data_IF_480692809907
#
_entry.id   IF_480692809907
#
_cell.length_a   1.000
_cell.length_b   1.000
_cell.length_c   1.000
_cell.angle_alpha   90.00
_cell.angle_beta   90.00
_cell.angle_gamma   90.00
#
_symmetry.space_group_name_H-M   'P 1'
#
loop_
_entity.id
_entity.type
_entity.pdbx_description
1 polymer ?
#
# COMPACT_ATOMS: atom_id res chain seq x y z
N UNK A 1 -88.34 43.33 21.71
CA UNK A 1 -88.03 44.68 21.65
C UNK A 1 -87.17 44.80 20.80
N UNK A 2 -86.80 45.49 19.93
CA UNK A 2 -86.64 47.08 19.09
C UNK A 2 -85.56 47.90 19.60
N UNK A 3 -84.57 48.26 19.29
CA UNK A 3 -84.63 49.48 18.52
C UNK A 3 -82.94 49.34 17.32
N UNK A 4 -82.93 49.10 16.11
CA UNK A 4 -82.47 50.29 14.88
C UNK A 4 -81.50 51.59 15.28
N UNK A 5 -80.56 51.85 14.30
CA UNK A 5 -80.13 52.98 13.97
C UNK A 5 -78.50 52.72 13.44
N UNK A 6 -78.44 52.50 11.92
CA UNK A 6 -78.48 53.61 10.87
C UNK A 6 -77.39 54.47 11.31
N UNK A 7 -76.10 54.00 10.74
CA UNK A 7 -75.31 55.34 10.27
C UNK A 7 -74.88 55.01 8.56
N UNK A 8 -74.86 55.44 7.42
CA UNK A 8 -74.40 55.99 5.71
C UNK A 8 -74.59 57.33 6.20
N UNK A 9 -72.89 57.32 5.84
CA UNK A 9 -72.40 58.62 5.68
C UNK A 9 -71.24 58.40 4.34
N UNK A 10 -70.94 58.43 3.29
CA UNK A 10 -71.03 59.85 2.71
C UNK A 10 -69.71 60.11 2.83
N UNK A 11 -68.62 59.66 1.58
CA UNK A 11 -67.18 60.56 1.07
C UNK A 11 -67.70 60.99 0.12
N UNK A 12 -67.52 62.15 -0.55
CA UNK A 12 -67.79 63.20 -1.15
C UNK A 12 -66.30 62.90 -1.78
N UNK A 13 -65.92 62.69 -2.94
CA UNK A 13 -65.20 62.88 -3.76
C UNK A 13 -64.28 64.33 -3.68
N UNK A 14 -62.78 64.56 -3.19
CA UNK A 14 -61.99 65.19 -4.04
C UNK A 14 -60.84 64.60 -4.59
N UNK A 15 -61.09 65.04 -5.86
CA UNK A 15 -60.52 64.82 -7.14
C UNK A 15 -59.28 65.88 -6.89
N UNK A 16 -58.44 65.78 -6.06
CA UNK A 16 -57.36 66.54 -5.99
C UNK A 16 -56.67 66.36 -7.17
N UNK A 17 -56.20 67.86 -7.63
CA UNK A 17 -55.52 67.54 -9.59
C UNK A 17 -53.80 67.71 -8.62
N UNK A 18 -53.57 66.19 -9.06
CA UNK A 18 -51.94 66.42 -8.64
C UNK A 18 -51.22 66.88 -9.70
N UNK A 19 -50.44 67.80 -9.15
CA UNK A 19 -49.49 68.86 -9.53
C UNK A 19 -49.22 67.81 -10.65
N UNK A 20 -49.07 67.81 -11.69
CA UNK A 20 -48.21 67.28 -12.92
C UNK A 20 -46.71 67.37 -12.65
N UNK A 21 -46.25 68.25 -12.24
CA UNK A 21 -45.16 68.82 -12.57
C UNK A 21 -44.28 67.96 -10.38
N UNK A 22 -44.85 67.69 -9.89
CA UNK A 22 -44.18 67.16 -8.42
C UNK A 22 -43.70 65.98 -8.66
N UNK A 23 -44.90 64.91 -9.80
CA UNK A 23 -43.98 63.73 -9.91
C UNK A 23 -42.99 63.81 -11.66
N UNK A 24 -42.57 65.02 -11.74
CA UNK A 24 -41.24 65.50 -12.75
C UNK A 24 -39.80 65.63 -11.27
N UNK A 25 -40.27 66.67 -10.71
CA UNK A 25 -39.59 67.08 -9.59
C UNK A 25 -38.46 65.65 -9.03
N UNK A 26 -39.75 65.09 -8.34
CA UNK A 26 -39.03 63.57 -7.63
C UNK A 26 -38.48 62.61 -8.66
N UNK A 27 -38.96 62.47 -9.65
CA UNK A 27 -38.02 61.88 -10.39
C UNK A 27 -36.68 62.33 -10.88
N UNK A 28 -36.43 63.86 -11.18
CA UNK A 28 -35.39 64.40 -11.30
C UNK A 28 -34.32 63.95 -10.01
N UNK A 29 -35.02 64.63 -9.13
CA UNK A 29 -34.16 63.87 -7.48
C UNK A 29 -33.72 62.46 -7.11
N UNK A 30 -34.41 61.80 -7.42
CA UNK A 30 -34.20 60.25 -7.48
C UNK A 30 -33.33 59.97 -8.68
N UNK A 31 -32.78 60.47 -10.08
CA UNK A 31 -31.78 60.47 -10.47
C UNK A 31 -30.80 61.00 -10.16
N UNK A 32 -31.08 62.39 -9.52
CA UNK A 32 -29.90 62.93 -9.30
C UNK A 32 -29.17 62.18 -8.49
N UNK A 33 -29.68 61.53 -6.88
CA UNK A 33 -29.44 60.58 -6.16
C UNK A 33 -28.95 59.52 -6.44
N UNK A 34 -28.67 58.75 -7.60
CA UNK A 34 -28.66 57.43 -8.12
C UNK A 34 -27.38 57.68 -8.74
N UNK A 35 -27.02 58.88 -9.64
CA UNK A 35 -25.86 59.34 -10.09
C UNK A 35 -24.86 59.85 -8.85
N UNK A 36 -25.39 60.01 -7.90
CA UNK A 36 -24.43 60.84 -6.58
C UNK A 36 -23.86 59.35 -5.78
N UNK A 37 -25.08 58.27 -5.68
CA UNK A 37 -24.80 56.84 -5.35
C UNK A 37 -23.48 56.59 -6.06
N UNK A 38 -23.94 56.62 -7.50
CA UNK A 38 -22.70 55.74 -8.41
C UNK A 38 -21.66 56.20 -8.14
N UNK A 39 -21.10 57.74 -8.16
CA UNK A 39 -20.18 57.90 -7.95
C UNK A 39 -19.34 57.66 -6.96
N UNK A 40 -20.19 57.55 -5.70
CA UNK A 40 -19.44 56.85 -4.29
C UNK A 40 -18.95 55.43 -4.32
N UNK A 41 -19.17 54.96 -5.26
CA UNK A 41 -19.63 53.84 -5.69
C UNK A 41 -18.45 53.33 -6.30
N UNK A 42 -17.96 54.09 -7.45
CA UNK A 42 -16.64 54.41 -8.41
C UNK A 42 -15.59 54.61 -6.81
N UNK A 43 -15.16 55.73 -6.56
CA UNK A 43 -14.65 56.37 -5.71
C UNK A 43 -14.16 55.15 -4.44
N UNK A 44 -15.37 54.03 -4.68
CA UNK A 44 -14.97 53.01 -3.51
C UNK A 44 -14.13 51.95 -3.87
N UNK A 45 -14.14 51.62 -5.33
CA UNK A 45 -13.36 51.12 -6.77
C UNK A 45 -14.87 49.62 -6.46
N UNK A 46 -15.77 50.08 -6.44
CA UNK A 46 -17.26 49.07 -6.47
C UNK A 46 -17.66 48.96 -7.83
N UNK A 47 -16.68 49.11 -8.69
CA UNK A 47 -17.07 49.15 -10.29
C UNK A 47 -18.50 48.52 -10.94
N UNK A 48 -18.47 47.29 -10.80
CA UNK A 48 -19.51 46.53 -10.88
C UNK A 48 -20.95 47.53 -10.18
N UNK A 49 -20.96 47.51 -9.13
CA UNK A 49 -22.24 48.24 -8.98
C UNK A 49 -22.31 49.52 -8.94
N UNK A 50 -21.12 50.02 -9.15
CA UNK A 50 -21.58 51.63 -9.66
C UNK A 50 -22.10 51.41 -11.29
N UNK A 51 -21.66 50.45 -12.10
CA UNK A 51 -21.94 50.45 -13.44
C UNK A 51 -23.63 49.72 -13.15
N UNK A 52 -23.90 49.00 -12.07
CA UNK A 52 -25.40 48.38 -12.02
C UNK A 52 -26.28 49.80 -11.84
N UNK A 53 -26.15 50.37 -10.95
CA UNK A 53 -26.56 52.19 -10.65
C UNK A 53 -26.63 53.19 -11.71
N UNK A 54 -25.67 52.87 -12.79
CA UNK A 54 -25.54 53.80 -13.48
C UNK A 54 -26.64 53.64 -14.55
N UNK A 55 -26.81 51.74 -14.79
CA UNK A 55 -27.61 51.39 -15.98
C UNK A 55 -29.00 51.07 -15.69
N UNK A 56 -29.36 51.91 -14.39
CA UNK A 56 -31.00 51.79 -13.90
C UNK A 56 -31.61 53.51 -14.26
N UNK A 57 -30.43 54.10 -14.05
CA UNK A 57 -30.97 55.57 -14.48
C UNK A 57 -31.09 55.91 -16.16
N UNK A 58 -30.77 55.05 -16.99
CA UNK A 58 -30.89 55.05 -17.90
C UNK A 58 -32.34 55.18 -18.80
N UNK A 59 -33.41 54.06 -18.04
CA UNK A 59 -34.52 54.01 -18.98
C UNK A 59 -35.39 55.01 -18.70
N UNK A 60 -35.22 56.01 -17.39
CA UNK A 60 -35.90 56.89 -16.56
C UNK A 60 -35.76 57.72 -17.27
N UNK A 61 -35.47 58.50 -18.43
CA UNK A 61 -35.52 59.39 -18.82
C UNK A 61 -34.43 60.50 -19.84
N UNK A 62 -34.23 60.10 -20.93
CA UNK A 62 -32.91 60.75 -21.78
C UNK A 62 -31.73 60.69 -21.04
N UNK A 63 -30.91 59.52 -21.28
CA UNK A 63 -29.65 59.37 -20.96
C UNK A 63 -28.72 60.57 -21.53
N UNK A 64 -28.38 61.67 -20.47
CA UNK A 64 -28.30 62.80 -21.18
C UNK A 64 -26.82 62.07 -21.38
N UNK A 65 -25.71 63.31 -21.54
CA UNK A 65 -24.14 62.58 -22.21
C UNK A 65 -23.43 62.06 -20.92
N UNK A 66 -23.75 62.99 -19.95
CA UNK A 66 -23.03 62.23 -18.49
C UNK A 66 -23.33 60.61 -18.33
N UNK A 67 -24.20 60.89 -18.11
CA UNK A 67 -24.68 58.91 -17.81
C UNK A 67 -24.23 57.87 -19.34
N UNK A 68 -24.06 58.46 -20.31
CA UNK A 68 -23.31 57.65 -21.57
C UNK A 68 -21.96 57.52 -21.32
N UNK A 69 -21.50 58.62 -21.04
CA UNK A 69 -20.26 58.70 -20.73
C UNK A 69 -19.57 58.13 -19.71
N UNK A 70 -20.53 57.44 -18.51
CA UNK A 70 -19.76 57.33 -17.19
C UNK A 70 -19.73 55.81 -17.28
N UNK A 71 -21.27 55.43 -18.26
CA UNK A 71 -21.61 54.12 -18.51
C UNK A 71 -20.57 53.13 -19.85
N UNK A 72 -19.75 54.26 -20.40
CA UNK A 72 -18.54 53.67 -21.20
C UNK A 72 -17.64 53.24 -20.59
N UNK A 73 -17.20 54.79 -19.48
CA UNK A 73 -15.85 54.72 -19.10
C UNK A 73 -15.80 53.60 -17.59
N UNK A 74 -16.84 52.94 -17.56
CA UNK A 74 -16.72 51.99 -16.72
C UNK A 74 -16.76 50.64 -17.15
N UNK A 75 -17.46 50.50 -18.26
CA UNK A 75 -17.40 49.76 -18.73
C UNK A 75 -15.83 48.99 -19.24
N UNK A 76 -15.46 50.25 -20.02
CA UNK A 76 -14.28 50.06 -20.48
C UNK A 76 -13.14 49.64 -19.49
N UNK A 77 -12.83 50.38 -18.03
CA UNK A 77 -12.68 49.40 -17.28
C UNK A 77 -12.92 48.64 -16.13
N UNK A 78 -13.88 47.98 -16.53
CA UNK A 78 -14.09 46.94 -16.38
C UNK A 78 -13.94 45.65 -17.03
N UNK A 79 -14.07 45.90 -18.59
CA UNK A 79 -13.28 45.24 -19.22
C UNK A 79 -11.51 44.96 -19.31
N UNK A 80 -10.87 46.27 -18.95
CA UNK A 80 -9.41 45.86 -19.14
C UNK A 80 -9.00 45.31 -17.73
N UNK A 81 -9.47 45.87 -16.43
CA UNK A 81 -9.31 44.82 -15.61
C UNK A 81 -9.79 43.50 -15.45
N UNK A 82 -10.71 42.94 -16.17
CA UNK A 82 -11.35 41.41 -16.57
C UNK A 82 -9.91 40.90 -17.26
N UNK A 83 -9.25 41.55 -18.03
CA UNK A 83 -8.20 41.04 -19.08
C UNK A 83 -7.37 40.90 -17.98
N UNK A 84 -6.60 41.77 -17.60
CA UNK A 84 -5.57 41.56 -16.31
C UNK A 84 -6.05 40.44 -15.45
N UNK A 85 -6.99 40.04 -15.05
CA UNK A 85 -7.08 39.30 -13.91
C UNK A 85 -7.40 38.00 -14.48
N UNK A 86 -7.64 38.41 -15.96
CA UNK A 86 -7.53 36.56 -16.30
C UNK A 86 -6.45 35.78 -16.81
N UNK A 87 -5.44 37.71 -17.48
CA UNK A 87 -3.90 36.84 -17.50
C UNK A 87 -3.36 36.49 -16.37
N UNK A 88 -3.57 37.14 -14.99
CA UNK A 88 -3.10 36.89 -13.54
C UNK A 88 -3.13 35.72 -13.32
N UNK A 89 -4.79 34.94 -13.42
CA UNK A 89 -5.13 33.68 -12.71
C UNK A 89 -4.65 32.84 -14.04
N UNK A 90 -4.59 32.90 -15.00
CA UNK A 90 -3.72 31.93 -16.30
C UNK A 90 -1.84 31.83 -15.79
N UNK A 91 -1.23 32.53 -15.64
CA UNK A 91 -0.12 32.55 -15.06
C UNK A 91 -0.08 31.94 -14.02
N UNK A 92 -1.15 32.39 -12.58
CA UNK A 92 -0.91 31.70 -11.34
C UNK A 92 -1.39 30.30 -11.45
N UNK A 93 -1.90 29.55 -12.70
CA UNK A 93 -2.63 28.10 -12.59
C UNK A 93 -0.99 27.41 -13.46
N UNK A 94 -0.60 28.15 -14.51
CA UNK A 94 0.73 27.42 -14.87
C UNK A 94 2.14 27.34 -14.24
N UNK A 95 2.04 28.52 -13.72
CA UNK A 95 3.04 27.88 -12.05
C UNK A 95 2.87 27.21 -11.21
N UNK A 96 1.33 26.73 -11.22
CA UNK A 96 0.92 25.26 -10.45
C UNK A 96 0.49 26.18 -8.94
N UNK A 97 -0.03 27.27 -9.56
CA UNK A 97 -0.42 27.99 -7.87
C UNK A 97 -1.77 28.30 -7.50
N UNK A 98 -2.33 26.66 -8.07
CA UNK A 98 -4.14 26.95 -7.65
C UNK A 98 -5.10 27.77 -7.21
N UNK A 99 -4.20 27.72 -5.60
CA UNK A 99 -5.07 28.80 -4.73
C UNK A 99 -5.54 30.21 -5.14
N UNK A 100 -3.73 31.10 -5.94
CA UNK A 100 -3.79 32.03 -6.38
C UNK A 100 -4.51 32.35 -7.96
N UNK A 101 -5.07 31.14 -8.27
CA UNK A 101 -5.55 31.27 -9.14
C UNK A 101 -7.30 31.55 -9.17
N UNK A 102 -7.60 30.62 -8.07
CA UNK A 102 -8.85 30.82 -8.17
C UNK A 102 -9.42 32.10 -7.74
N UNK A 103 -8.49 32.99 -6.68
CA UNK A 103 -8.25 34.03 -6.51
C UNK A 103 -8.80 35.20 -7.13
N UNK A 104 -8.09 34.61 -8.29
CA UNK A 104 -7.83 36.09 -9.70
C UNK A 104 -9.27 35.56 -10.17
N UNK A 105 -9.69 34.38 -9.95
CA UNK A 105 -11.09 34.17 -10.55
C UNK A 105 -12.31 35.01 -10.01
N UNK A 106 -12.20 34.48 -8.90
CA UNK A 106 -13.05 35.58 -7.86
C UNK A 106 -13.27 36.92 -7.70
N UNK A 107 -12.16 37.72 -8.11
CA UNK A 107 -12.35 38.89 -7.69
C UNK A 107 -12.74 39.23 -9.36
N UNK A 108 -12.45 37.90 -10.90
CA UNK A 108 -13.40 38.40 -12.21
C UNK A 108 -14.85 38.40 -11.90
N UNK A 109 -14.72 37.22 -10.87
CA UNK A 109 -16.51 37.54 -10.88
C UNK A 109 -17.28 38.16 -10.19
N UNK A 110 -16.47 38.71 -9.19
CA UNK A 110 -17.10 39.87 -8.56
C UNK A 110 -17.43 41.69 -9.57
N UNK A 111 -16.27 41.28 -10.38
CA UNK A 111 -16.95 42.55 -11.81
C UNK A 111 -17.42 42.06 -12.54
N UNK A 112 -17.82 40.40 -12.92
CA UNK A 112 -18.53 40.10 -14.13
C UNK A 112 -18.88 38.53 -13.85
N UNK A 113 -19.95 38.50 -13.01
CA UNK A 113 -20.86 37.27 -12.07
C UNK A 113 -21.05 36.06 -13.28
N UNK A 114 -21.52 36.25 -14.52
CA UNK A 114 -21.40 35.57 -15.70
C UNK A 114 -20.72 35.24 -16.51
N UNK A 115 -19.44 35.45 -15.76
CA UNK A 115 -18.42 35.13 -16.81
C UNK A 115 -17.86 33.60 -16.99
N UNK A 116 -18.34 32.96 -18.50
CA UNK A 116 -18.27 31.70 -18.69
C UNK A 116 -17.20 31.00 -18.26
N UNK A 117 -15.58 31.44 -18.55
CA UNK A 117 -14.56 30.67 -18.83
C UNK A 117 -14.22 30.93 -16.80
N UNK A 118 -14.52 31.93 -16.03
CA UNK A 118 -13.95 32.01 -14.78
C UNK A 118 -15.04 30.66 -14.28
N UNK A 119 -16.42 30.74 -14.55
CA UNK A 119 -17.04 29.68 -13.57
C UNK A 119 -16.74 28.38 -13.95
N UNK A 120 -16.32 28.13 -15.33
CA UNK A 120 -16.33 26.35 -15.56
C UNK A 120 -14.51 26.21 -15.42
N UNK A 121 -13.58 27.16 -14.68
CA UNK A 121 -12.43 26.50 -13.95
C UNK A 121 -12.80 26.37 -12.72
N UNK A 122 -13.26 27.63 -12.14
CA UNK A 122 -13.21 27.00 -10.65
C UNK A 122 -13.91 25.83 -9.90
N UNK A 123 -15.22 25.49 -10.75
CA UNK A 123 -16.12 24.22 -10.82
C UNK A 123 -14.92 23.24 -10.55
N UNK A 124 -14.00 23.25 -12.17
CA UNK A 124 -13.06 22.13 -12.20
C UNK A 124 -11.91 22.49 -11.08
N UNK A 125 -11.17 22.99 -10.69
CA UNK A 125 -10.52 23.57 -9.13
C UNK A 125 -11.63 22.80 -8.07
N UNK A 126 -12.40 22.80 -7.80
CA UNK A 126 -13.17 22.40 -6.79
C UNK A 126 -13.55 20.96 -6.83
N UNK A 127 -13.77 20.66 -8.04
CA UNK A 127 -13.71 19.35 -7.85
C UNK A 127 -12.71 18.32 -7.88
N UNK A 128 -11.64 18.69 -8.11
CA UNK A 128 -10.10 18.27 -7.74
C UNK A 128 -9.60 18.24 -7.06
N UNK A 129 -10.29 19.39 -6.32
CA UNK A 129 -9.80 19.18 -4.32
C UNK A 129 -10.69 18.44 -3.99
N UNK A 130 -12.05 18.34 -3.84
CA UNK A 130 -12.73 17.92 -3.51
C UNK A 130 -12.56 16.16 -3.93
N UNK A 131 -11.67 15.63 -4.75
CA UNK A 131 -11.47 14.49 -5.22
C UNK A 131 -10.38 14.02 -4.44
N UNK A 132 -8.76 14.87 -4.22
CA UNK A 132 -8.30 14.51 -3.86
C UNK A 132 -8.50 14.71 -2.23
N UNK A 133 -9.29 15.02 -1.02
CA UNK A 133 -9.82 15.75 0.20
C UNK A 133 -10.14 13.61 0.05
N UNK A 134 -11.29 13.34 -0.81
CA UNK A 134 -11.49 12.23 0.04
C UNK A 134 -10.98 11.00 -0.57
N UNK A 135 -9.88 10.83 -1.87
CA UNK A 135 -8.64 9.92 -1.77
C UNK A 135 -7.72 10.24 -0.50
N UNK A 136 -7.41 10.85 0.07
CA UNK A 136 -6.43 11.35 1.31
C UNK A 136 -7.42 10.50 2.50
N UNK A 137 -8.88 10.40 2.78
CA UNK A 137 -9.76 10.13 3.88
C UNK A 137 -9.85 8.73 3.44
N UNK A 138 -9.83 8.39 2.29
CA UNK A 138 -9.84 6.65 2.47
C UNK A 138 -8.28 6.13 2.38
N UNK A 139 -7.04 6.62 2.02
CA UNK A 139 -5.74 6.47 2.17
C UNK A 139 -5.61 6.09 3.77
N UNK A 140 -6.37 7.40 4.48
CA UNK A 140 -6.22 7.26 6.16
C UNK A 140 -6.75 5.85 6.50
N UNK A 141 -8.07 5.56 5.94
CA UNK A 141 -8.68 4.34 6.46
C UNK A 141 -8.22 3.32 5.92
N UNK A 142 -7.69 3.26 4.57
CA UNK A 142 -6.81 2.20 4.31
C UNK A 142 -5.76 1.90 5.43
N UNK A 143 -5.20 2.70 5.72
CA UNK A 143 -3.71 2.73 6.27
C UNK A 143 -4.25 2.54 8.04
N UNK A 144 -5.24 2.79 8.17
CA UNK A 144 -5.74 2.71 10.22
C UNK A 144 -5.91 0.96 9.89
N UNK A 145 -6.59 0.83 8.99
CA UNK A 145 -7.29 -0.94 8.86
C UNK A 145 -5.85 -1.73 8.77
N UNK A 146 -4.85 -1.60 7.61
CA UNK A 146 -4.38 -2.39 7.66
C UNK A 146 -2.97 -2.29 8.98
N UNK A 147 -2.59 -1.40 9.34
CA UNK A 147 -2.54 -1.76 10.69
C UNK A 147 -3.10 -2.01 11.91
N UNK A 148 -4.66 -2.11 12.12
CA UNK A 148 -5.26 -2.97 12.86
C UNK A 148 -5.54 -4.59 12.51
N UNK A 149 -5.58 -4.95 11.26
CA UNK A 149 -5.40 -6.48 11.23
C UNK A 149 -4.50 -6.99 11.87
N UNK A 150 -4.84 -8.47 12.98
CA UNK A 150 -4.57 -8.60 14.00
C UNK A 150 -3.41 -9.49 13.16
N UNK A 151 -1.57 -9.75 13.18
CA UNK A 151 -1.11 -10.53 12.41
C UNK A 151 -1.91 -11.67 12.96
N UNK A 152 -1.92 -12.48 12.11
CA UNK A 152 -2.27 -14.15 12.47
C UNK A 152 -1.03 -14.65 12.68
N UNK A 153 -0.35 -15.03 13.73
CA UNK A 153 0.84 -15.54 14.44
C UNK A 153 1.12 -16.59 13.23
N UNK A 154 1.97 -16.43 12.43
CA UNK A 154 2.44 -16.81 11.38
C UNK A 154 2.36 -18.54 11.57
N UNK A 155 1.56 -19.33 10.84
CA UNK A 155 1.75 -20.68 11.26
C UNK A 155 2.90 -21.66 10.97
N UNK A 156 2.76 -22.72 12.26
CA UNK A 156 4.68 -23.03 11.60
C UNK A 156 4.65 -23.32 10.53
N UNK A 157 3.87 -23.77 9.61
CA UNK A 157 4.32 -23.74 8.05
C UNK A 157 4.48 -22.48 7.51
N UNK A 158 4.19 -21.47 7.79
CA UNK A 158 4.72 -20.49 6.79
C UNK A 158 5.96 -19.75 7.68
N UNK A 159 6.48 -20.34 8.45
CA UNK A 159 7.63 -20.41 9.43
C UNK A 159 8.65 -21.22 8.88
N UNK A 160 8.11 -22.38 8.96
CA UNK A 160 9.02 -23.40 8.33
C UNK A 160 9.34 -23.10 6.43
N UNK A 161 8.22 -22.74 5.73
CA UNK A 161 8.55 -21.95 4.30
C UNK A 161 9.76 -20.49 4.41
N UNK A 162 9.54 -19.68 5.18
CA UNK A 162 10.56 -18.89 5.38
C UNK A 162 11.46 -19.02 5.81
N UNK A 163 11.80 -19.65 6.73
CA UNK A 163 13.65 -20.75 6.71
C UNK A 163 13.73 -21.41 6.33
N UNK A 164 13.01 -22.30 4.83
CA UNK A 164 13.72 -22.85 3.57
C UNK A 164 14.26 -21.70 2.68
N UNK A 165 13.14 -20.58 2.23
CA UNK A 165 13.63 -19.46 1.59
C UNK A 165 15.05 -18.99 1.73
N UNK A 166 15.70 -19.23 3.31
CA UNK A 166 16.62 -18.77 3.75
C UNK A 166 18.49 -19.59 3.61
N UNK A 167 17.60 -20.85 3.24
CA UNK A 167 18.33 -21.81 3.45
C UNK A 167 18.92 -22.90 4.64
N UNK A 168 18.10 -21.75 5.81
CA UNK A 168 17.97 -22.18 7.42
C UNK A 168 17.82 -23.60 7.92
N UNK A 169 18.30 -24.72 7.52
CA UNK A 169 17.48 -25.96 7.36
C UNK A 169 17.57 -26.28 8.64
N UNK A 170 18.67 -26.39 9.69
CA UNK A 170 18.86 -26.55 10.82
C UNK A 170 17.51 -26.32 11.65
N UNK A 171 17.59 -25.09 11.50
CA UNK A 171 16.72 -23.97 11.93
C UNK A 171 14.92 -24.81 11.80
N UNK A 172 14.96 -24.92 10.93
CA UNK A 172 13.70 -25.59 10.13
C UNK A 172 13.45 -26.83 10.74
N UNK A 173 14.36 -28.17 11.50
CA UNK A 173 14.31 -28.96 12.03
C UNK A 173 13.82 -28.37 13.58
N UNK A 174 14.76 -27.91 14.04
CA UNK A 174 14.49 -27.22 15.20
C UNK A 174 12.82 -26.46 15.56
N UNK A 175 12.62 -25.75 14.56
CA UNK A 175 11.02 -25.51 14.61
C UNK A 175 10.24 -26.91 14.85
N UNK A 176 10.13 -27.41 13.60
CA UNK A 176 9.74 -28.91 13.28
C UNK A 176 9.74 -29.81 15.03
N UNK A 177 10.37 -29.92 15.70
CA UNK A 177 10.38 -30.80 17.05
C UNK A 177 9.63 -29.75 17.87
N UNK A 178 9.77 -28.67 18.38
CA UNK A 178 9.16 -27.68 18.95
C UNK A 178 8.02 -27.74 18.62
N UNK A 179 7.47 -27.58 17.41
CA UNK A 179 6.03 -27.39 17.11
C UNK A 179 5.26 -28.81 16.96
N UNK A 180 5.55 -29.61 17.01
CA UNK A 180 5.26 -31.42 16.87
C UNK A 180 4.27 -31.24 15.58
N UNK A 181 4.18 -30.41 14.26
CA UNK A 181 4.11 -30.81 12.98
C UNK A 181 4.43 -32.04 12.17
N UNK A 182 3.23 -32.47 11.99
CA UNK A 182 3.25 -34.04 11.15
C UNK A 182 2.10 -33.99 10.35
N UNK A 183 1.88 -32.66 9.67
CA UNK A 183 1.26 -32.16 8.48
C UNK A 183 2.12 -32.49 7.19
N UNK A 184 1.29 -33.13 6.05
CA UNK A 184 2.02 -33.63 5.17
C UNK A 184 2.62 -32.08 4.22
N UNK A 185 2.46 -31.10 4.65
CA UNK A 185 3.28 -29.99 3.59
C UNK A 185 4.50 -29.66 4.76
N UNK A 186 4.57 -29.47 5.62
CA UNK A 186 5.86 -29.98 6.65
C UNK A 186 6.55 -30.81 6.54
N UNK A 187 5.80 -31.77 6.26
CA UNK A 187 7.30 -32.87 6.25
C UNK A 187 7.54 -32.86 4.75
N UNK A 188 7.27 -32.86 3.89
CA UNK A 188 7.69 -32.24 2.31
C UNK A 188 9.06 -31.73 2.40
N UNK A 189 8.58 -30.25 3.30
CA UNK A 189 9.60 -29.30 3.34
C UNK A 189 10.88 -30.09 4.41
N UNK A 190 10.48 -30.82 5.77
CA UNK A 190 11.46 -31.19 6.40
C UNK A 190 12.58 -32.21 5.32
N UNK A 191 11.88 -33.44 4.87
CA UNK A 191 12.71 -33.73 4.20
C UNK A 191 13.27 -33.16 2.99
N UNK A 192 13.36 -31.90 2.50
CA UNK A 192 14.11 -30.88 1.54
C UNK A 192 15.22 -30.65 2.28
N UNK A 193 14.69 -30.34 3.76
CA UNK A 193 15.96 -29.56 4.66
C UNK A 193 17.21 -30.37 5.23
N UNK A 194 16.07 -31.94 5.08
CA UNK A 194 17.14 -33.33 5.41
C UNK A 194 18.06 -33.51 4.47
N UNK A 195 17.42 -33.58 3.32
CA UNK A 195 18.43 -34.00 1.42
C UNK A 195 19.38 -32.68 1.64
N UNK A 196 19.08 -31.47 2.25
CA UNK A 196 20.31 -30.22 2.07
C UNK A 196 21.17 -30.14 2.72
N UNK A 197 20.82 -30.81 4.10
CA UNK A 197 21.91 -31.33 5.33
C UNK A 197 22.60 -32.45 4.85
N UNK A 198 22.22 -33.60 4.44
CA UNK A 198 22.82 -34.32 3.81
C UNK A 198 24.23 -34.09 2.83
N UNK A 199 23.75 -33.23 2.14
CA UNK A 199 24.42 -32.80 0.81
C UNK A 199 25.62 -32.15 1.37
N UNK A 200 25.31 -30.93 2.50
CA UNK A 200 26.61 -30.44 2.98
C UNK A 200 27.37 -31.13 4.00
N UNK A 201 27.06 -32.75 4.80
CA UNK A 201 27.69 -32.89 5.32
C UNK A 201 28.53 -34.33 4.65
N UNK A 202 28.05 -34.64 3.29
CA UNK A 202 28.81 -35.24 2.27
C UNK A 202 29.93 -34.69 1.96
N UNK A 203 29.37 -33.35 1.40
CA UNK A 203 30.75 -32.41 1.13
C UNK A 203 31.67 -32.09 1.96
N UNK A 204 31.62 -32.39 3.50
CA UNK A 204 32.12 -32.05 4.69
C UNK A 204 33.23 -33.32 4.84
N UNK A 205 32.77 -34.25 4.05
CA UNK A 205 33.00 -35.53 4.26
C UNK A 205 32.49 -36.10 5.40
N UNK A 206 31.73 -36.26 6.05
CA UNK A 206 31.12 -36.69 7.18
C UNK A 206 29.35 -37.65 6.68
N UNK A 207 30.33 -38.60 6.37
CA UNK A 207 29.14 -39.51 5.44
C UNK A 207 28.31 -39.99 6.50
N UNK A 208 28.88 -40.75 7.94
CA UNK A 208 27.76 -40.60 8.78
C UNK A 208 26.46 -40.04 8.87
N UNK A 209 27.07 -38.35 9.31
CA UNK A 209 25.41 -37.66 9.10
C UNK A 209 25.10 -37.30 8.11
N UNK A 210 25.69 -37.67 6.90
CA UNK A 210 25.06 -37.68 5.66
C UNK A 210 23.97 -38.96 5.03
N UNK A 211 24.00 -40.11 6.21
CA UNK A 211 23.70 -41.05 5.79
C UNK A 211 22.35 -41.09 6.89
N UNK A 212 22.64 -40.38 8.12
CA UNK A 212 21.66 -40.24 9.12
C UNK A 212 20.56 -39.17 8.47
N UNK A 213 20.63 -37.82 8.29
CA UNK A 213 19.82 -37.14 7.29
C UNK A 213 19.14 -37.78 6.22
N UNK A 214 20.18 -38.70 5.40
CA UNK A 214 19.41 -38.95 4.29
C UNK A 214 17.84 -39.77 4.62
N UNK A 215 18.25 -40.99 5.85
CA UNK A 215 17.09 -41.99 6.42
C UNK A 215 16.32 -41.42 7.01
N UNK A 216 16.74 -39.97 7.62
CA UNK A 216 15.64 -39.25 8.30
C UNK A 216 14.35 -38.49 7.08
N UNK A 217 14.83 -38.00 6.05
CA UNK A 217 14.45 -37.95 4.77
C UNK A 217 13.51 -39.08 4.05
N UNK A 218 13.90 -39.76 4.74
CA UNK A 218 13.21 -41.09 3.83
C UNK A 218 12.06 -41.70 4.76
N UNK A 219 12.46 -41.45 6.12
CA UNK A 219 11.11 -41.69 7.57
C UNK A 219 10.08 -40.65 7.00
N UNK A 220 10.59 -39.65 6.33
CA UNK A 220 8.99 -38.07 6.84
C UNK A 220 8.31 -38.14 5.28
N UNK A 221 9.13 -38.85 4.63
CA UNK A 221 7.85 -38.96 3.32
C UNK A 221 8.37 -40.06 2.64
N UNK A 222 7.90 -41.22 2.64
CA UNK A 222 8.08 -42.65 1.78
C UNK A 222 7.64 -42.21 0.81
N UNK A 223 8.49 -42.41 -0.12
CA UNK A 223 7.88 -42.47 -2.06
C UNK A 223 8.23 -44.14 -2.71
N UNK A 224 7.75 -44.62 -3.32
CA UNK A 224 7.82 -45.81 -4.11
C UNK A 224 8.68 -45.03 -5.30
N UNK A 225 9.66 -46.12 -5.20
CA UNK A 225 10.98 -45.48 -6.24
C UNK A 225 12.24 -44.38 -5.60
N UNK A 226 11.93 -44.26 -4.44
CA UNK A 226 12.61 -43.23 -3.93
C UNK A 226 14.62 -43.01 -4.61
N UNK A 227 14.64 -41.76 -5.05
CA UNK A 227 16.00 -41.59 -5.33
C UNK A 227 16.72 -41.83 -4.85
N UNK A 228 16.46 -41.19 -3.42
CA UNK A 228 17.37 -41.06 -1.94
C UNK A 228 17.80 -42.76 -1.55
N UNK A 229 16.76 -43.99 -2.11
CA UNK A 229 17.75 -44.87 -1.93
C UNK A 229 18.96 -45.61 -2.47
N UNK A 230 18.68 -45.19 -3.80
CA UNK A 230 20.18 -45.41 -4.42
C UNK A 230 21.40 -44.56 -4.23
N UNK A 231 21.03 -43.41 -3.53
CA UNK A 231 21.83 -42.66 -2.75
C UNK A 231 22.60 -43.24 -1.35
N UNK A 232 21.44 -43.55 -0.41
CA UNK A 232 21.96 -44.06 0.61
C UNK A 232 22.54 -45.43 1.00
N UNK A 233 22.65 -45.76 -0.43
CA UNK A 233 22.85 -47.59 -0.53
C UNK A 233 24.58 -47.11 -0.96
N UNK A 234 24.82 -46.34 -1.65
CA UNK A 234 26.20 -45.68 -2.10
C UNK A 234 27.01 -45.09 -0.99
N UNK A 235 26.34 -44.24 0.28
CA UNK A 235 26.77 -43.63 1.30
C UNK A 235 27.24 -45.20 2.14
N UNK A 236 26.04 -45.91 2.18
CA UNK A 236 26.46 -47.28 3.44
C UNK A 236 27.84 -47.81 2.44
N UNK A 237 27.96 -48.36 1.15
CA UNK A 237 29.07 -48.71 0.26
C UNK A 237 30.23 -48.00 1.02
N UNK A 238 30.35 -46.64 0.70
CA UNK A 238 31.71 -45.73 1.09
C UNK A 238 32.26 -46.09 2.62
N UNK A 239 30.99 -45.74 3.63
CA UNK A 239 31.20 -45.94 5.01
C UNK A 239 31.88 -47.62 5.20
N UNK A 240 30.85 -48.74 4.44
CA UNK A 240 31.65 -49.95 4.93
C UNK A 240 32.76 -50.08 4.28
N UNK A 241 33.22 -49.61 3.33
CA UNK A 241 34.58 -49.30 2.79
C UNK A 241 35.89 -48.38 3.41
N UNK A 242 35.29 -47.62 4.29
CA UNK A 242 36.19 -47.12 5.16
C UNK A 242 36.62 -47.74 6.18
N UNK A 243 35.85 -48.20 7.04
CA UNK A 243 35.62 -49.26 8.22
C UNK A 243 36.35 -50.47 8.06
N UNK A 244 36.19 -51.09 6.33
CA UNK A 244 36.91 -51.92 6.26
C UNK A 244 38.47 -51.72 6.04
N UNK A 245 38.62 -50.61 5.53
CA UNK A 245 39.97 -50.36 5.64
C UNK A 245 40.87 -49.83 7.13
N UNK A 246 40.10 -48.99 7.83
CA UNK A 246 40.49 -49.52 9.26
C UNK A 246 40.87 -50.58 9.52
N UNK A 247 39.89 -51.21 9.75
CA UNK A 247 40.28 -52.54 10.28
C UNK A 247 40.99 -53.63 9.85
N UNK A 248 41.31 -53.80 8.64
CA UNK A 248 42.66 -54.14 7.91
C UNK A 248 43.70 -53.48 8.24
N UNK A 249 43.87 -52.37 8.95
CA UNK A 249 45.33 -51.58 9.58
C UNK A 249 45.34 -52.05 10.80
N UNK A 250 44.50 -52.18 11.58
CA UNK A 250 44.53 -52.74 12.66
C UNK A 250 44.43 -54.27 13.02
N UNK A 251 44.39 -54.91 12.48
CA UNK A 251 44.80 -56.65 12.67
C UNK A 251 46.39 -57.01 13.06
N UNK A 252 47.06 -56.31 12.69
CA UNK A 252 48.17 -56.28 13.18
C UNK A 252 48.90 -56.04 14.63
N UNK A 253 48.27 -54.58 15.12
CA UNK A 253 48.63 -54.15 16.41
C UNK A 253 47.39 -54.07 17.58
N UNK A 254 45.65 -54.09 16.88
CA UNK A 254 44.64 -53.98 17.97
C UNK A 254 44.16 -54.85 17.35
N UNK A 255 43.58 -56.22 17.80
CA UNK A 255 43.22 -57.48 17.28
C UNK A 255 41.65 -56.86 17.54
N UNK A 256 41.03 -56.62 19.06
CA UNK A 256 39.97 -56.52 18.67
C UNK A 256 39.16 -55.09 18.69
N UNK A 257 39.88 -54.00 18.49
CA UNK A 257 39.65 -52.54 17.40
C UNK A 257 39.25 -53.66 16.32
N UNK A 258 40.06 -54.13 15.39
CA UNK A 258 39.91 -55.13 14.13
C UNK A 258 38.54 -55.44 14.09
N UNK A 259 38.62 -56.22 15.01
CA UNK A 259 37.08 -56.81 15.15
C UNK A 259 36.06 -55.99 15.36
N UNK A 260 35.96 -54.85 15.62
CA UNK A 260 34.80 -53.88 16.15
C UNK A 260 34.47 -53.11 15.13
N UNK A 261 36.18 -52.99 13.98
CA UNK A 261 35.92 -52.04 12.85
C UNK A 261 35.74 -52.56 11.59
N UNK A 262 35.69 -54.23 11.62
CA UNK A 262 35.24 -54.74 10.49
C UNK A 262 33.15 -55.43 10.54
N UNK A 263 33.27 -55.30 11.66
CA UNK A 263 31.93 -55.81 12.32
C UNK A 263 31.14 -54.34 11.93
N UNK A 264 31.62 -52.97 11.90
CA UNK A 264 31.16 -52.18 11.43
C UNK A 264 30.79 -51.90 10.01
N UNK A 265 31.90 -52.18 9.47
CA UNK A 265 32.05 -52.33 8.27
C UNK A 265 31.25 -53.63 7.29
N UNK A 266 30.50 -54.77 8.37
CA UNK A 266 29.88 -55.19 7.57
C UNK A 266 28.13 -54.18 7.67
N UNK A 267 28.42 -54.07 9.19
CA UNK A 267 26.43 -53.71 8.92
C UNK A 267 26.16 -52.75 8.28
N UNK A 268 27.35 -51.35 8.11
CA UNK A 268 26.65 -50.61 7.14
C UNK A 268 26.80 -51.39 5.66
N UNK A 269 27.09 -52.38 5.27
CA UNK A 269 26.80 -53.24 3.81
C UNK A 269 26.97 -54.62 3.83
N UNK A 270 25.85 -55.55 4.73
CA UNK A 270 26.11 -56.88 4.86
C UNK A 270 26.88 -57.68 3.33
N UNK A 271 26.75 -56.90 2.56
CA UNK A 271 27.05 -57.55 1.51
C UNK A 271 28.81 -57.39 1.02
N UNK A 272 29.41 -56.64 1.37
CA UNK A 272 31.19 -56.47 1.58
C UNK A 272 31.54 -57.66 1.56
N UNK A 273 31.60 -58.76 1.01
CA UNK A 273 32.20 -60.15 1.37
C UNK A 273 34.11 -59.93 1.71
N UNK A 274 34.34 -58.97 1.30
CA UNK A 274 35.91 -58.71 1.59
C UNK A 274 35.97 -58.70 2.99
N UNK A 275 35.39 -57.53 3.59
CA UNK A 275 34.61 -57.46 5.15
C UNK A 275 34.58 -58.89 5.83
N UNK A 276 33.14 -59.21 5.53
CA UNK A 276 33.37 -60.48 6.37
C UNK A 276 34.38 -61.50 6.12
N UNK A 277 35.17 -62.01 5.20
CA UNK A 277 36.09 -62.94 4.96
C UNK A 277 37.36 -62.02 5.96
N UNK A 278 37.47 -60.83 6.00
CA UNK A 278 38.56 -60.28 6.91
C UNK A 278 37.78 -60.56 8.42
N UNK A 279 36.78 -60.20 8.86
CA UNK A 279 36.20 -60.04 9.96
C UNK A 279 36.14 -62.01 10.56
N UNK A 280 35.55 -63.19 9.56
CA UNK A 280 36.20 -64.05 10.28
C UNK A 280 37.11 -64.48 10.48
N UNK A 281 38.31 -64.33 9.55
CA UNK A 281 39.78 -64.68 9.98
C UNK A 281 40.48 -63.76 11.23
N UNK A 282 39.97 -62.56 11.53
CA UNK A 282 40.22 -61.52 13.03
C UNK A 282 39.25 -62.39 14.06
N UNK A 283 38.62 -62.82 13.82
CA UNK A 283 37.46 -63.78 15.28
C UNK A 283 38.48 -65.29 15.36
N UNK A 284 39.05 -65.78 14.05
CA UNK A 284 39.71 -66.78 13.85
C UNK A 284 41.31 -66.56 14.86
N UNK A 285 41.71 -65.61 14.21
CA UNK A 285 43.21 -65.34 15.12
C UNK A 285 42.57 -64.76 16.38
N UNK A 286 41.85 -64.18 17.15
CA UNK A 286 41.33 -63.96 18.69
C UNK A 286 41.26 -65.28 19.25
N UNK A 287 40.22 -66.18 19.13
CA UNK A 287 40.03 -67.60 19.37
C UNK A 287 41.26 -68.12 19.44
N UNK A 288 42.78 -68.05 18.59
CA UNK A 288 43.77 -68.63 18.69
C UNK A 288 44.74 -68.47 19.95
N UNK A 289 44.49 -67.10 19.71
CA UNK A 289 45.34 -66.25 20.99
C UNK A 289 44.88 -66.57 21.96
N UNK A 290 43.57 -66.60 22.84
CA UNK A 290 42.79 -66.73 23.61
C UNK A 290 42.99 -67.91 24.43
N UNK A 291 43.29 -69.12 23.38
CA UNK A 291 43.65 -70.30 23.59
C UNK A 291 45.11 -70.65 24.09
N UNK A 292 45.88 -69.73 23.32
CA UNK A 292 47.47 -69.51 23.83
C UNK A 292 48.02 -69.31 25.27
N UNK A 293 46.80 -68.10 25.36
CA UNK A 293 46.57 -67.58 26.77
C UNK A 293 46.12 -67.86 27.95
N UNK A 294 44.96 -68.72 27.56
CA UNK A 294 44.54 -69.92 28.77
C UNK A 294 45.54 -71.04 29.15
N UNK A 295 46.51 -71.16 28.69
CA UNK A 295 47.47 -72.16 28.65
C UNK A 295 48.74 -71.97 28.97
N UNK A 296 48.65 -70.80 29.59
CA UNK A 296 50.15 -69.99 30.65
C UNK A 296 49.58 -70.21 31.78
#
# INVERSE_FOLDING_TARGET
MRVRALFLALVLGAAAAVPLNATADARDDFVAAQKERARKLREQDQLAYALAVWRTVLPLGAPDAETRTAVAELERTITARVKSLESRARQAYNSGRSNDGDTYLLKLLALQPGHPGALKRLRRSHSVFAQRQQQEKSEAEYRTVVRKEPVKKATTLDQLLALEQRGEYSAMLALADKSGSTDAASARLLRGAHTALADEAERRGDLDKALEHMDSAMLLQPVSDDPLLTRSAELRAQLSASWYRKGTQLIQSDLPGAIAALEKAVAYNPYNNNARRKLDQAQTLQRNLDRIESRR
#
